data_IF_654721434368
#
_entry.id   IF_654721434368
#
_cell.length_a   1.000
_cell.length_b   1.000
_cell.length_c   1.000
_cell.angle_alpha   90.00
_cell.angle_beta   90.00
_cell.angle_gamma   90.00
#
_symmetry.space_group_name_H-M   'P 1'
#
loop_
_entity.id
_entity.type
_entity.pdbx_description
1 polymer ?
#
# COMPACT_ATOMS: atom_id res chain seq x y z
N UNK A 1 42.09 -16.85 -2.10
CA UNK A 1 41.53 -15.12 -2.21
C UNK A 1 43.04 -14.22 -1.40
N UNK A 2 42.41 -12.75 -1.34
CA UNK A 2 43.71 -12.06 -1.42
C UNK A 2 44.02 -11.72 -0.18
N UNK A 3 45.04 -11.92 0.88
CA UNK A 3 44.48 -11.59 2.51
C UNK A 3 44.63 -10.21 3.00
N UNK A 4 45.23 -9.18 1.64
CA UNK A 4 45.02 -7.76 1.63
C UNK A 4 43.55 -7.33 1.92
N UNK A 5 42.42 -7.79 0.89
CA UNK A 5 41.68 -7.71 0.69
C UNK A 5 40.81 -8.00 2.03
N UNK A 6 40.98 -9.49 2.20
CA UNK A 6 40.43 -9.95 3.86
C UNK A 6 40.59 -9.06 5.04
N UNK A 7 41.87 -8.66 5.28
CA UNK A 7 42.24 -7.44 5.94
C UNK A 7 41.61 -6.24 6.31
N UNK A 8 40.81 -6.00 4.38
CA UNK A 8 40.32 -4.37 4.59
C UNK A 8 38.81 -4.41 4.95
N UNK A 9 38.18 -5.50 5.04
CA UNK A 9 36.76 -6.08 5.08
C UNK A 9 36.09 -5.43 6.35
N UNK A 10 36.62 -5.67 7.48
CA UNK A 10 36.02 -4.88 8.53
C UNK A 10 35.92 -3.12 8.18
N UNK A 11 36.70 -2.69 7.81
CA UNK A 11 37.02 -1.41 7.86
C UNK A 11 35.93 -0.52 6.82
N UNK A 12 36.01 -1.58 5.41
CA UNK A 12 34.53 -1.31 4.89
C UNK A 12 33.29 -1.64 5.46
N UNK A 13 32.72 -2.29 6.33
CA UNK A 13 31.79 -2.75 6.86
C UNK A 13 31.23 -1.44 7.91
N UNK A 14 32.53 -0.94 8.43
CA UNK A 14 32.15 0.75 9.29
C UNK A 14 31.98 1.45 8.43
N UNK A 15 32.57 1.48 7.66
CA UNK A 15 31.98 3.00 6.63
C UNK A 15 30.93 2.54 5.64
N UNK A 16 30.44 1.56 5.87
CA UNK A 16 29.41 1.48 4.78
C UNK A 16 28.18 1.44 6.41
N UNK A 17 28.30 0.78 7.31
CA UNK A 17 27.30 1.26 8.28
C UNK A 17 26.82 2.72 8.63
N UNK A 18 28.34 3.61 8.34
CA UNK A 18 28.20 5.12 8.40
C UNK A 18 26.78 5.68 7.29
N UNK A 19 26.62 5.18 6.72
CA UNK A 19 25.82 5.57 5.42
C UNK A 19 24.21 5.80 5.78
N UNK A 20 23.78 4.52 6.53
CA UNK A 20 22.25 4.55 7.72
C UNK A 20 22.81 4.90 9.10
N UNK A 21 23.66 5.50 9.69
CA UNK A 21 23.33 6.05 11.17
C UNK A 21 22.69 7.70 11.11
N UNK A 22 21.68 7.61 12.03
CA UNK A 22 21.08 9.33 12.28
C UNK A 22 21.87 10.31 11.39
N UNK A 23 22.94 10.65 11.82
CA UNK A 23 23.54 11.70 11.59
C UNK A 23 23.75 12.12 10.00
N UNK A 24 23.68 11.09 9.26
CA UNK A 24 24.32 11.02 7.57
C UNK A 24 22.85 10.96 7.22
N UNK A 25 22.01 10.50 7.75
CA UNK A 25 20.57 10.18 7.59
C UNK A 25 19.85 11.61 7.41
N UNK A 26 20.08 12.08 8.71
CA UNK A 26 19.48 13.42 9.11
C UNK A 26 20.12 14.47 7.70
N UNK A 27 22.09 14.54 7.65
CA UNK A 27 22.31 15.26 6.68
C UNK A 27 21.72 15.27 5.24
N UNK A 28 21.77 13.99 4.68
CA UNK A 28 20.91 13.74 3.35
C UNK A 28 19.74 13.72 3.07
N UNK A 29 19.12 13.55 3.60
CA UNK A 29 17.97 13.33 3.83
C UNK A 29 16.66 14.19 4.87
N UNK A 30 16.86 13.76 6.44
CA UNK A 30 16.49 14.10 7.00
C UNK A 30 15.91 15.61 7.31
N UNK A 31 17.03 16.81 7.41
CA UNK A 31 17.09 18.12 7.77
C UNK A 31 16.09 18.54 6.66
N UNK A 32 16.57 17.90 5.11
CA UNK A 32 15.87 18.89 3.91
C UNK A 32 14.47 18.39 3.68
N UNK A 33 14.14 17.08 4.01
CA UNK A 33 12.42 16.40 4.56
C UNK A 33 12.00 17.44 5.10
N UNK A 34 12.35 17.41 6.58
CA UNK A 34 11.95 18.17 7.88
C UNK A 34 11.60 19.98 7.32
N UNK A 35 12.42 20.47 6.19
CA UNK A 35 11.78 21.45 5.95
C UNK A 35 11.05 21.83 4.87
N UNK A 36 10.56 20.90 4.30
CA UNK A 36 9.64 20.82 3.39
C UNK A 36 8.30 20.28 4.07
N UNK A 37 8.59 19.47 5.05
CA UNK A 37 7.20 19.02 5.55
C UNK A 37 6.63 20.00 7.11
N UNK A 38 7.12 20.92 7.28
CA UNK A 38 7.00 22.22 8.02
C UNK A 38 5.37 22.35 7.69
N UNK A 39 4.39 23.06 8.65
CA UNK A 39 2.96 22.95 8.60
C UNK A 39 1.80 21.94 7.70
N UNK A 40 2.83 21.02 7.01
CA UNK A 40 2.47 19.64 6.34
C UNK A 40 1.55 18.68 7.27
N UNK A 41 0.20 18.93 7.37
CA UNK A 41 -0.54 17.62 8.36
C UNK A 41 -0.88 16.87 7.17
N UNK A 42 -1.34 15.64 7.69
CA UNK A 42 -1.82 14.52 7.35
C UNK A 42 -2.86 14.54 7.17
N UNK A 43 -3.77 13.95 5.56
CA UNK A 43 -4.74 14.60 5.48
C UNK A 43 -6.23 13.64 6.31
N UNK A 44 -7.08 14.54 7.18
CA UNK A 44 -7.98 13.96 7.86
C UNK A 44 -9.03 13.16 7.17
N UNK A 45 -8.99 11.96 7.45
CA UNK A 45 -9.91 11.36 6.87
C UNK A 45 -11.77 11.05 7.83
N UNK A 46 -12.59 11.75 7.49
CA UNK A 46 -13.75 11.80 9.05
C UNK A 46 -13.97 10.33 8.72
N UNK A 47 -13.67 9.82 10.78
CA UNK A 47 -14.23 8.42 10.82
C UNK A 47 -15.37 8.55 11.43
N UNK A 48 -16.60 8.96 10.39
CA UNK A 48 -17.42 9.06 10.73
C UNK A 48 -18.28 7.37 10.74
N UNK A 49 -19.24 7.44 11.69
CA UNK A 49 -19.34 5.89 11.39
C UNK A 49 -20.73 5.51 10.92
N UNK A 50 -20.75 5.63 9.54
CA UNK A 50 -22.44 5.18 8.49
C UNK A 50 -22.69 3.92 9.39
N UNK A 51 -23.89 3.56 10.15
CA UNK A 51 -24.04 2.75 10.15
C UNK A 51 -25.16 2.41 8.99
N UNK A 52 -25.13 0.80 8.43
CA UNK A 52 -25.80 0.36 7.05
C UNK A 52 -27.22 0.22 7.66
N UNK A 53 -27.89 0.99 7.05
CA UNK A 53 -29.09 1.41 7.32
C UNK A 53 -29.55 0.82 5.61
N UNK A 54 -29.62 -0.30 4.72
CA UNK A 54 -30.45 -0.96 3.87
C UNK A 54 -31.90 -0.33 4.28
N UNK A 55 -32.44 0.94 3.70
CA UNK A 55 -33.60 1.22 3.36
C UNK A 55 -33.54 2.13 2.17
N UNK A 56 -34.74 2.23 1.22
CA UNK A 56 -34.94 2.74 0.26
C UNK A 56 -35.99 3.92 0.71
N UNK A 57 -35.66 5.10 -0.62
CA UNK A 57 -36.55 6.24 -0.13
C UNK A 57 -35.77 7.27 0.47
N UNK A 58 -34.94 8.21 0.05
CA UNK A 58 -34.82 9.71 0.23
C UNK A 58 -33.91 10.50 -0.68
N UNK A 59 -34.27 10.63 -1.86
CA UNK A 59 -33.65 11.43 -2.81
C UNK A 59 -33.82 13.23 -2.78
N UNK A 60 -34.56 14.07 -1.69
CA UNK A 60 -34.50 15.58 -1.83
C UNK A 60 -34.40 15.66 0.05
N UNK A 61 -32.99 15.68 -0.14
CA UNK A 61 -32.74 16.52 1.19
C UNK A 61 -30.87 16.91 1.34
N UNK A 62 -30.52 17.86 0.30
CA UNK A 62 -29.36 17.53 -0.07
C UNK A 62 -28.72 18.62 -0.96
N UNK A 63 -29.49 20.38 -0.63
CA UNK A 63 -29.08 21.11 -0.98
C UNK A 63 -29.49 22.74 -0.30
N UNK A 64 -29.14 22.33 1.19
CA UNK A 64 -28.92 23.61 2.32
C UNK A 64 -27.73 23.74 3.15
N UNK A 65 -26.66 22.78 2.81
CA UNK A 65 -25.48 22.56 3.67
C UNK A 65 -24.47 23.60 3.37
N UNK A 66 -24.79 24.33 1.79
CA UNK A 66 -23.60 25.51 1.17
C UNK A 66 -23.36 26.50 1.88
N UNK A 67 -23.56 26.85 3.27
CA UNK A 67 -23.38 28.24 3.82
C UNK A 67 -23.04 28.32 5.12
N UNK A 68 -21.59 28.05 5.83
CA UNK A 68 -21.17 27.95 6.11
C UNK A 68 -19.47 27.31 6.09
N UNK A 69 -19.03 28.77 6.62
CA UNK A 69 -17.21 28.40 6.07
C UNK A 69 -16.38 28.72 4.89
N UNK A 70 -16.66 29.83 4.53
CA UNK A 70 -15.33 29.75 3.30
C UNK A 70 -14.41 30.41 4.39
N UNK A 71 -12.99 29.55 4.16
CA UNK A 71 -11.26 29.80 4.69
C UNK A 71 -10.82 28.45 3.61
N UNK A 72 -11.48 27.98 2.59
CA UNK A 72 -10.13 27.36 1.64
C UNK A 72 -9.22 28.38 0.81
N UNK A 73 -7.76 28.21 1.76
CA UNK A 73 -6.89 28.47 1.82
C UNK A 73 -6.33 27.11 0.83
N UNK A 74 -6.31 27.63 -0.74
CA UNK A 74 -6.03 26.80 -1.45
C UNK A 74 -4.15 25.65 -1.10
N UNK A 75 -4.44 24.59 -0.67
CA UNK A 75 -3.03 23.55 -0.38
C UNK A 75 -2.49 23.98 -1.97
N UNK A 76 -1.80 24.69 -1.84
CA UNK A 76 -0.75 24.22 -2.91
C UNK A 76 0.06 22.92 -2.76
N UNK A 77 0.00 22.01 -3.49
CA UNK A 77 0.44 20.83 -4.00
C UNK A 77 2.10 21.33 -4.43
N UNK A 78 3.43 19.88 -3.98
CA UNK A 78 4.16 19.89 -4.70
C UNK A 78 4.14 19.30 -6.45
N UNK A 79 4.73 19.47 -7.22
CA UNK A 79 4.36 18.53 -8.86
C UNK A 79 5.72 17.54 -8.44
N UNK A 80 5.59 16.40 -8.76
CA UNK A 80 6.26 15.13 -8.58
C UNK A 80 7.69 15.32 -9.18
N UNK A 81 7.36 16.43 -10.25
CA UNK A 81 9.02 16.53 -11.23
C UNK A 81 9.28 18.27 -11.26
N UNK A 82 8.97 18.45 -9.71
CA UNK A 82 9.83 19.71 -8.97
C UNK A 82 11.14 19.35 -8.83
N UNK A 83 12.12 20.38 -8.89
CA UNK A 83 13.23 20.19 -8.54
C UNK A 83 13.58 19.79 -6.74
N UNK A 84 13.00 20.34 -6.04
CA UNK A 84 12.90 20.30 -4.58
C UNK A 84 12.05 18.65 -4.52
N UNK A 85 11.29 17.81 -5.11
CA UNK A 85 10.64 16.76 -5.22
C UNK A 85 11.71 15.76 -6.02
N UNK A 86 12.80 16.06 -6.83
CA UNK A 86 13.52 15.62 -7.39
C UNK A 86 14.69 15.17 -6.73
N UNK A 87 15.05 15.91 -5.71
CA UNK A 87 16.36 16.09 -4.59
C UNK A 87 15.82 14.87 -3.62
N UNK A 88 14.44 14.46 -3.18
CA UNK A 88 13.84 13.73 -2.28
C UNK A 88 14.35 12.16 -3.06
N UNK A 89 13.35 12.32 -4.27
CA UNK A 89 13.91 11.02 -5.38
C UNK A 89 15.14 10.28 -5.14
N UNK A 90 15.99 11.56 -5.20
CA UNK A 90 17.04 10.96 -5.75
C UNK A 90 17.78 10.20 -4.72
N UNK A 91 17.86 10.66 -3.28
CA UNK A 91 18.30 10.03 -1.79
C UNK A 91 17.28 8.91 -1.71
N UNK A 92 16.18 8.98 -1.93
CA UNK A 92 15.42 7.63 -1.81
C UNK A 92 16.44 6.49 -2.45
N UNK A 93 16.18 7.32 -4.30
CA UNK A 93 16.71 6.23 -5.21
C UNK A 93 17.83 5.67 -4.89
N UNK A 94 19.13 5.77 -3.52
CA UNK A 94 20.36 5.28 -3.58
C UNK A 94 19.74 4.66 -2.39
N UNK A 95 19.04 4.71 -1.28
CA UNK A 95 18.80 3.91 -0.12
C UNK A 95 18.20 2.77 -0.82
N UNK A 96 16.99 2.69 -1.73
CA UNK A 96 16.35 1.63 -2.50
C UNK A 96 17.51 0.82 -3.09
N UNK A 97 18.21 1.20 -3.85
CA UNK A 97 19.88 0.55 -4.33
C UNK A 97 20.81 -0.12 -3.53
N UNK A 98 20.83 0.85 -1.93
CA UNK A 98 21.47 0.13 -0.86
C UNK A 98 20.71 -1.44 -0.60
N UNK A 99 19.22 -1.34 -0.34
CA UNK A 99 18.86 -2.29 0.08
C UNK A 99 19.23 -3.69 -0.86
N UNK A 100 18.75 -3.40 -2.23
CA UNK A 100 18.43 -4.32 -3.25
C UNK A 100 20.18 -5.18 -3.79
N UNK A 101 21.02 -4.26 -3.59
CA UNK A 101 22.64 -4.51 -3.85
C UNK A 101 23.03 -5.15 -2.67
N UNK A 102 22.76 -4.60 -1.21
CA UNK A 102 23.87 -4.93 0.13
C UNK A 102 22.67 -5.28 0.58
N UNK A 103 21.94 -6.91 0.17
CA UNK A 103 20.81 -8.32 0.57
C UNK A 103 21.53 -8.45 2.51
N UNK A 104 22.53 -8.87 2.68
CA UNK A 104 22.76 -9.39 4.01
C UNK A 104 22.69 -7.80 5.03
N UNK A 105 22.58 -6.66 4.28
CA UNK A 105 22.42 -5.85 5.28
C UNK A 105 21.32 -4.81 5.29
N UNK A 106 20.67 -5.51 4.50
CA UNK A 106 19.00 -4.93 4.12
C UNK A 106 17.71 -4.38 5.65
N UNK A 107 18.67 -5.64 6.70
CA UNK A 107 17.69 -4.96 8.10
C UNK A 107 17.99 -4.16 9.04
N UNK A 108 19.39 -4.23 8.59
CA UNK A 108 20.05 -2.95 9.14
C UNK A 108 19.99 -1.63 8.33
N UNK A 109 19.60 -1.52 7.19
CA UNK A 109 19.28 -0.37 6.87
C UNK A 109 18.13 0.26 6.68
N UNK A 110 17.17 -0.97 6.73
CA UNK A 110 15.66 -0.73 7.26
C UNK A 110 15.40 -0.16 8.46
N UNK A 111 16.24 -0.78 9.73
CA UNK A 111 16.11 0.15 10.69
C UNK A 111 17.08 0.82 11.14
N UNK A 112 18.14 1.58 10.61
CA UNK A 112 18.46 2.86 10.61
C UNK A 112 17.62 3.82 10.12
N UNK A 113 16.94 3.84 9.01
CA UNK A 113 15.88 4.48 7.80
C UNK A 113 14.74 4.45 8.92
N UNK A 114 13.98 3.36 9.85
CA UNK A 114 13.12 4.06 10.45
C UNK A 114 12.89 4.26 11.86
N UNK A 115 13.78 3.84 12.59
CA UNK A 115 13.86 3.93 14.14
C UNK A 115 14.43 5.28 14.38
N UNK A 116 15.68 5.66 14.17
CA UNK A 116 16.44 6.58 14.92
C UNK A 116 16.00 7.81 14.67
N UNK A 117 14.63 8.35 13.94
CA UNK A 117 14.86 9.98 13.73
C UNK A 117 13.05 9.93 13.46
N UNK A 118 12.80 11.50 13.03
CA UNK A 118 11.27 11.10 12.51
C UNK A 118 11.10 11.53 10.80
N UNK A 119 12.28 10.86 10.32
CA UNK A 119 12.38 10.61 8.73
C UNK A 119 11.37 9.88 8.21
N UNK A 120 11.17 8.62 8.58
CA UNK A 120 9.92 7.55 7.84
C UNK A 120 8.57 8.99 7.96
N UNK A 121 8.03 9.49 8.99
CA UNK A 121 6.68 10.02 9.51
C UNK A 121 7.67 11.53 7.69
N UNK A 122 8.37 12.03 7.97
CA UNK A 122 8.62 13.12 7.40
C UNK A 122 8.30 12.63 6.05
N UNK A 123 8.97 11.89 5.69
CA UNK A 123 8.93 11.04 4.25
C UNK A 123 7.26 11.32 4.02
N UNK A 124 6.45 10.48 4.71
CA UNK A 124 5.34 10.03 4.84
C UNK A 124 4.45 11.49 4.86
N UNK A 125 4.33 12.83 5.36
CA UNK A 125 4.06 14.23 4.94
C UNK A 125 4.77 14.36 3.74
N UNK A 126 5.65 14.52 3.58
CA UNK A 126 6.27 14.55 2.35
C UNK A 126 5.40 14.05 0.84
N UNK A 127 5.02 12.76 0.91
CA UNK A 127 4.01 11.86 -0.02
C UNK A 127 2.62 12.57 0.26
N UNK A 128 2.44 12.66 1.37
CA UNK A 128 0.77 13.66 1.41
C UNK A 128 1.09 14.79 0.66
N UNK A 129 2.13 16.04 0.51
CA UNK A 129 2.13 16.45 -0.14
C UNK A 129 2.50 16.72 -1.50
N UNK A 130 2.14 15.49 -2.29
CA UNK A 130 2.76 15.57 -3.92
C UNK A 130 1.61 15.89 -4.35
N UNK A 131 0.17 16.00 -3.64
CA UNK A 131 -0.91 16.14 -4.49
C UNK A 131 -2.26 15.48 -3.76
N UNK A 132 -3.76 15.86 -4.30
CA UNK A 132 -4.55 15.47 -3.39
C UNK A 132 -4.41 13.79 -3.64
N UNK A 133 -4.93 13.15 -2.60
CA UNK A 133 -4.27 11.75 -2.20
C UNK A 133 -3.26 11.23 -2.48
N UNK A 134 -1.94 12.05 -1.60
CA UNK A 134 -0.81 11.50 -2.11
C UNK A 134 -0.23 11.60 -3.38
N UNK A 135 -0.50 12.77 -4.61
CA UNK A 135 -0.28 12.75 -5.29
C UNK A 135 -0.80 11.16 -6.37
N UNK A 136 -1.30 10.04 -6.03
CA UNK A 136 -1.73 9.24 -6.91
C UNK A 136 -2.06 9.35 -8.65
N UNK A 137 -2.35 10.33 -8.51
CA UNK A 137 -2.91 10.38 -10.13
C UNK A 137 -1.86 10.95 -10.83
N UNK A 138 -0.71 11.37 -10.56
CA UNK A 138 0.49 11.50 -11.34
C UNK A 138 1.23 10.59 -11.37
N UNK A 139 1.44 9.37 -10.29
CA UNK A 139 1.98 8.24 -10.02
C UNK A 139 1.71 7.75 -10.97
N UNK A 140 0.04 7.38 -10.87
CA UNK A 140 -0.63 6.59 -12.28
C UNK A 140 -0.37 6.88 -13.72
N UNK A 141 -0.56 7.82 -13.81
CA UNK A 141 0.06 9.03 -15.28
C UNK A 141 1.58 8.20 -15.44
N UNK A 142 2.43 8.58 -14.80
CA UNK A 142 3.62 8.19 -14.67
C UNK A 142 4.25 6.55 -14.99
N UNK A 143 3.43 5.60 -14.96
CA UNK A 143 3.08 4.44 -14.30
C UNK A 143 2.78 3.43 -16.10
N UNK A 144 2.24 4.68 -16.36
CA UNK A 144 1.33 4.36 -17.87
C UNK A 144 2.62 4.91 -18.74
N UNK A 145 3.52 5.47 -18.71
CA UNK A 145 4.72 5.60 -19.97
C UNK A 145 5.51 4.77 -19.30
N UNK A 146 6.01 4.22 -17.65
CA UNK A 146 7.22 4.19 -17.58
C UNK A 146 6.67 2.92 -16.75
N UNK A 147 6.29 1.52 -17.93
CA UNK A 147 5.80 0.14 -17.21
C UNK A 147 6.79 -1.10 -16.57
N UNK A 148 8.24 -0.52 -16.64
CA UNK A 148 9.14 -0.96 -16.34
C UNK A 148 9.21 -1.21 -14.51
N UNK A 149 8.38 0.14 -13.95
CA UNK A 149 8.41 0.70 -12.73
C UNK A 149 10.01 0.84 -12.19
N UNK A 150 10.75 1.38 -12.91
CA UNK A 150 12.38 1.62 -12.95
C UNK A 150 12.60 2.82 -12.33
N UNK A 151 11.36 3.86 -12.60
CA UNK A 151 11.59 5.36 -12.38
C UNK A 151 12.00 5.75 -10.84
N UNK A 152 12.91 6.78 -10.77
CA UNK A 152 13.26 6.87 -9.29
C UNK A 152 11.95 7.50 -8.39
N UNK A 153 11.08 7.68 -8.93
CA UNK A 153 9.63 8.33 -7.94
C UNK A 153 9.02 6.80 -7.48
N UNK A 154 9.12 5.48 -8.52
CA UNK A 154 9.02 4.60 -8.24
C UNK A 154 9.61 3.87 -6.84
N UNK A 155 10.94 4.15 -6.85
CA UNK A 155 11.95 3.59 -5.70
C UNK A 155 11.69 4.84 -4.50
N UNK A 156 11.36 5.85 -4.53
CA UNK A 156 11.00 6.34 -3.43
C UNK A 156 10.03 6.06 -3.00
N UNK A 157 8.61 5.14 -3.66
CA UNK A 157 7.89 4.75 -3.09
C UNK A 157 7.71 3.38 -2.89
N UNK A 158 8.85 2.67 -3.24
CA UNK A 158 9.32 1.06 -2.67
C UNK A 158 9.77 1.32 -1.51
N UNK A 159 11.15 1.98 -1.64
CA UNK A 159 11.49 2.53 -0.43
C UNK A 159 10.93 2.75 0.94
N UNK A 160 9.67 3.48 0.76
CA UNK A 160 8.51 3.97 1.89
C UNK A 160 7.71 2.90 2.27
N UNK A 161 7.33 2.37 1.49
CA UNK A 161 6.75 0.88 1.76
C UNK A 161 7.52 -0.23 2.61
N UNK A 162 8.76 -0.65 2.11
CA UNK A 162 9.39 -1.51 2.51
C UNK A 162 9.69 -0.58 4.39
N UNK A 163 10.40 0.59 4.71
CA UNK A 163 10.15 1.33 5.87
C UNK A 163 9.08 1.04 6.43
N UNK A 164 8.26 1.28 5.98
CA UNK A 164 7.15 1.08 6.92
C UNK A 164 6.53 0.12 6.97
N UNK A 165 6.38 -1.33 6.39
CA UNK A 165 6.20 -2.52 6.16
C UNK A 165 7.23 -2.72 7.58
N UNK A 166 8.19 -2.43 7.56
CA UNK A 166 9.52 -3.39 8.58
C UNK A 166 9.05 -2.51 9.87
N UNK A 167 8.51 -1.13 9.93
CA UNK A 167 8.04 -1.00 11.20
C UNK A 167 6.88 -0.89 11.45
N UNK A 168 5.74 -1.07 11.15
CA UNK A 168 4.64 -1.52 11.38
C UNK A 168 4.91 -2.71 11.67
N UNK A 169 5.77 -3.40 11.22
CA UNK A 169 6.00 -5.10 11.90
C UNK A 169 6.27 -5.46 13.16
N UNK A 170 7.42 -4.62 13.57
CA UNK A 170 7.78 -4.61 14.81
C UNK A 170 7.20 -3.55 15.93
N UNK A 171 5.95 -2.18 15.26
CA UNK A 171 5.09 -1.54 16.34
C UNK A 171 4.80 -2.16 16.85
N UNK A 172 4.51 -2.07 18.27
CA UNK A 172 3.72 -3.08 19.29
C UNK A 172 2.10 -2.14 19.17
N UNK A 173 1.19 -3.15 19.95
CA UNK A 173 0.02 -2.93 19.88
C UNK A 173 -0.38 -1.45 21.05
N UNK A 174 0.30 -0.97 22.28
CA UNK A 174 0.27 -0.33 23.49
C UNK A 174 0.92 1.28 21.71
N UNK A 175 1.81 1.15 21.20
CA UNK A 175 2.68 1.85 20.62
C UNK A 175 1.88 2.59 19.13
N UNK A 176 1.30 1.65 18.61
CA UNK A 176 0.14 2.09 17.74
C UNK A 176 -1.08 2.76 17.87
N UNK A 177 -1.59 1.88 19.21
CA UNK A 177 -3.16 2.44 19.35
C UNK A 177 -3.34 3.15 20.60
N UNK A 178 -2.66 3.40 21.45
CA UNK A 178 -2.38 4.60 22.79
C UNK A 178 -1.35 5.30 22.42
N UNK A 179 -0.07 5.13 21.97
CA UNK A 179 0.82 6.65 22.33
C UNK A 179 0.73 6.79 20.65
N UNK A 180 0.35 6.52 19.78
CA UNK A 180 0.10 7.01 18.48
C UNK A 180 1.38 8.29 17.75
N UNK A 181 2.54 8.01 18.22
CA UNK A 181 3.61 8.81 17.75
C UNK A 181 5.00 8.12 17.21
N UNK A 182 5.31 8.36 16.02
CA UNK A 182 5.16 9.73 15.52
C UNK A 182 3.80 9.42 14.44
N UNK A 183 3.36 8.62 14.20
CA UNK A 183 2.21 7.52 13.33
C UNK A 183 1.07 8.00 13.93
N UNK A 184 -0.22 8.82 13.84
CA UNK A 184 -1.39 8.59 14.71
C UNK A 184 -2.50 7.02 13.68
N UNK A 185 -3.38 6.72 14.41
CA UNK A 185 -4.09 6.10 13.44
C UNK A 185 -4.52 6.55 12.21
N UNK A 186 -5.18 7.84 11.83
CA UNK A 186 -5.45 8.63 10.65
C UNK A 186 -4.52 8.14 9.51
N UNK A 187 -2.82 8.25 10.17
CA UNK A 187 -1.83 8.24 8.55
C UNK A 187 -2.21 6.96 8.51
N UNK A 188 -1.79 5.64 9.35
CA UNK A 188 -2.63 4.55 8.45
C UNK A 188 -3.74 4.25 8.10
N UNK A 189 -4.48 4.79 8.47
CA UNK A 189 -6.04 5.03 7.16
C UNK A 189 -5.78 5.99 6.06
N UNK A 190 -4.96 6.98 6.00
CA UNK A 190 -4.96 7.57 4.65
C UNK A 190 -3.95 6.94 3.85
N UNK A 191 -3.10 5.99 4.31
CA UNK A 191 -1.80 5.43 3.55
C UNK A 191 -2.76 3.98 3.06
N UNK A 192 -3.12 3.19 3.33
CA UNK A 192 -4.44 1.87 3.25
C UNK A 192 -4.87 2.75 2.29
N UNK A 193 -5.94 3.69 2.41
CA UNK A 193 -7.09 4.45 1.04
C UNK A 193 -5.74 4.05 0.07
N UNK A 194 -4.79 5.33 -0.22
CA UNK A 194 -3.85 5.05 -1.07
C UNK A 194 -3.38 3.80 -1.52
N UNK A 195 -2.31 3.11 -1.07
CA UNK A 195 -2.04 1.78 -1.28
C UNK A 195 -3.13 1.08 -1.92
N UNK A 196 -4.50 0.85 -1.65
CA UNK A 196 -5.28 -0.09 -2.12
C UNK A 196 -6.12 0.64 -3.28
N UNK A 197 -6.37 2.10 -3.17
CA UNK A 197 -7.15 2.89 -4.43
C UNK A 197 -5.88 2.83 -5.69
N UNK A 198 -4.45 2.47 -5.69
CA UNK A 198 -3.37 2.56 -6.31
C UNK A 198 -2.96 1.67 -7.20
N UNK A 199 -3.16 0.28 -6.10
CA UNK A 199 -3.16 -0.54 -6.89
C UNK A 199 -3.80 -1.20 -7.32
N UNK A 200 -5.35 -1.18 -6.80
CA UNK A 200 -6.55 -1.38 -7.63
C UNK A 200 -6.63 -0.60 -9.40
N UNK A 201 -6.46 0.82 -9.04
CA UNK A 201 -6.72 1.22 -10.42
C UNK A 201 -5.23 0.90 -11.11
N UNK A 202 -4.02 0.56 -10.76
CA UNK A 202 -3.22 0.11 -11.55
C UNK A 202 -3.21 -1.04 -12.45
N UNK A 203 -3.54 -2.69 -11.57
CA UNK A 203 -3.84 -3.53 -12.21
C UNK A 203 -5.41 -3.53 -13.40
N UNK A 204 -6.45 -2.84 -12.36
CA UNK A 204 -7.63 -2.58 -13.83
C UNK A 204 -6.75 -2.19 -15.33
N UNK A 205 -6.49 -0.81 -14.83
CA UNK A 205 -5.62 -0.23 -16.20
C UNK A 205 -4.79 -1.03 -16.94
N UNK A 206 -4.35 -1.95 -16.40
CA UNK A 206 -3.25 -3.13 -16.96
C UNK A 206 -1.74 -2.21 -16.95
N UNK A 207 -1.83 -1.39 -16.12
CA UNK A 207 -0.57 -0.50 -15.91
C UNK A 207 0.95 -1.59 -15.68
N UNK A 208 0.34 -3.05 -15.06
CA UNK A 208 1.56 -3.71 -14.76
C UNK A 208 1.66 -4.69 -15.78
N UNK A 209 2.04 -5.42 -15.89
CA UNK A 209 2.54 -6.62 -16.43
C UNK A 209 2.07 -7.85 -15.49
N UNK A 210 0.54 -8.58 -16.36
CA UNK A 210 0.00 -9.49 -15.11
C UNK A 210 1.38 -11.06 -15.01
N UNK A 211 2.43 -10.95 -16.28
CA UNK A 211 2.73 -12.35 -16.14
C UNK A 211 3.79 -12.74 -15.18
N UNK A 212 4.54 -11.08 -14.75
CA UNK A 212 5.58 -10.98 -13.79
C UNK A 212 5.61 -9.83 -12.74
N UNK A 213 3.85 -9.72 -12.40
CA UNK A 213 3.32 -8.44 -11.31
C UNK A 213 4.21 -8.97 -10.05
N UNK A 214 3.87 -10.72 -9.77
CA UNK A 214 4.22 -11.06 -8.30
C UNK A 214 5.64 -11.39 -8.19
N UNK A 215 6.61 -11.02 -9.25
CA UNK A 215 8.00 -10.55 -9.08
C UNK A 215 8.33 -8.57 -9.21
N UNK A 216 7.37 -8.36 -9.45
CA UNK A 216 7.47 -6.61 -10.03
C UNK A 216 7.66 -6.14 -8.55
N UNK A 217 9.06 -5.17 -8.68
CA UNK A 217 9.25 -4.70 -6.90
C UNK A 217 8.46 -3.71 -6.46
N UNK A 218 7.79 -2.97 -7.08
CA UNK A 218 6.60 -1.53 -6.91
C UNK A 218 5.37 -2.29 -6.72
N UNK A 219 4.82 -3.06 -7.11
CA UNK A 219 3.65 -3.94 -6.74
C UNK A 219 4.16 -4.77 -5.52
N UNK A 220 4.97 -5.62 -5.44
CA UNK A 220 5.07 -6.11 -3.84
C UNK A 220 5.97 -5.52 -2.86
N UNK A 221 6.55 -4.34 -3.22
CA UNK A 221 6.55 -3.47 -1.85
C UNK A 221 5.13 -2.74 -1.46
N UNK A 222 4.35 -1.98 -2.51
CA UNK A 222 3.58 -1.31 -1.59
C UNK A 222 2.03 -3.08 -1.64
N UNK A 223 1.82 -3.46 -2.05
CA UNK A 223 0.80 -4.60 -1.75
C UNK A 223 1.77 -5.32 0.18
N UNK A 224 2.93 -5.63 0.13
CA UNK A 224 2.61 -5.84 1.01
C UNK A 224 2.53 -5.12 2.22
N UNK A 225 3.01 -3.77 1.90
CA UNK A 225 2.49 -2.68 3.18
C UNK A 225 0.77 -2.71 2.56
N UNK A 226 -0.11 -3.01 2.44
CA UNK A 226 -1.08 -2.53 2.22
C UNK A 226 -1.81 -4.09 2.87
N UNK A 227 -1.20 -5.53 2.69
CA UNK A 227 -1.72 -6.70 3.18
C UNK A 227 -1.20 -6.89 4.95
N UNK A 228 -0.07 -5.73 5.24
CA UNK A 228 -0.05 -5.73 6.89
C UNK A 228 -0.88 -4.98 7.29
N UNK A 229 -0.78 -3.39 7.00
CA UNK A 229 -1.92 -2.40 7.34
C UNK A 229 -3.72 -3.48 7.82
N UNK A 230 -3.76 -4.34 6.60
CA UNK A 230 -5.35 -4.70 6.95
C UNK A 230 -5.62 -5.82 7.46
N UNK A 231 -4.31 -6.81 7.67
CA UNK A 231 -3.89 -7.62 8.93
C UNK A 231 -4.17 -7.01 10.57
N UNK A 232 -3.72 -5.94 10.24
CA UNK A 232 -3.29 -5.04 11.49
C UNK A 232 -5.02 -4.44 11.91
N UNK A 233 -5.69 -4.14 10.87
CA UNK A 233 -6.93 -3.86 11.19
C UNK A 233 -8.04 -5.07 11.69
N UNK A 234 -7.84 -5.99 11.11
CA UNK A 234 -8.32 -6.78 10.95
C UNK A 234 -8.66 -7.53 12.85
N UNK A 235 -6.94 -7.70 12.84
CA UNK A 235 -6.58 -7.87 14.88
C UNK A 235 -7.56 -6.52 15.43
N UNK A 236 -7.25 -5.47 15.39
CA UNK A 236 -8.30 -4.57 16.17
C UNK A 236 -8.30 -3.34 15.10
N UNK A 237 -9.33 -3.33 14.83
CA UNK A 237 -9.97 -2.16 13.76
C UNK A 237 -10.17 -0.39 14.21
N UNK A 238 -8.99 -0.24 13.35
CA UNK A 238 -8.73 1.72 13.43
C UNK A 238 -9.54 2.47 12.14
N UNK A 239 -9.53 1.74 11.14
CA UNK A 239 -10.74 2.29 10.20
C UNK A 239 -12.23 2.53 10.14
N UNK A 240 -12.75 3.11 9.47
CA UNK A 240 -14.00 3.20 9.31
C UNK A 240 -14.45 2.06 8.94
N UNK A 241 -15.91 2.15 8.95
CA UNK A 241 -16.97 0.53 7.90
C UNK A 241 -16.26 0.93 6.67
N UNK A 242 -16.20 0.19 5.66
CA UNK A 242 -15.81 0.20 4.12
C UNK A 242 -15.27 0.92 3.99
N UNK A 243 -13.93 1.02 4.80
CA UNK A 243 -12.56 1.17 4.28
C UNK A 243 -11.81 0.50 3.53
N UNK A 244 -11.98 -0.66 3.17
CA UNK A 244 -11.29 -1.46 2.53
C UNK A 244 -12.01 -2.00 1.04
N UNK A 245 -13.11 -1.35 1.14
CA UNK A 245 -13.76 -1.53 -0.36
C UNK A 245 -13.84 -0.12 -0.65
N UNK A 246 -13.73 -0.71 -2.52
CA UNK A 246 -13.33 0.49 -3.35
C UNK A 246 -14.76 1.05 -3.88
N UNK A 247 -15.24 1.55 -3.53
CA UNK A 247 -16.51 2.89 -3.97
C UNK A 247 -16.73 2.63 -5.42
N UNK A 248 -15.96 2.65 -6.14
CA UNK A 248 -15.89 3.14 -7.54
C UNK A 248 -16.32 1.58 -8.23
N UNK A 249 -16.21 0.27 -7.55
CA UNK A 249 -16.74 -0.92 -8.33
C UNK A 249 -17.82 -1.06 -8.51
N UNK A 250 -18.54 -0.70 -9.66
CA UNK A 250 -19.93 -1.37 -9.83
C UNK A 250 -19.26 -2.87 -9.53
N UNK A 251 -20.13 -3.90 -9.00
CA UNK A 251 -19.87 -5.23 -8.38
C UNK A 251 -20.34 -5.71 -9.48
N UNK A 252 -21.76 -5.88 -9.92
CA UNK A 252 -22.11 -6.54 -10.80
C UNK A 252 -21.05 -6.48 -11.85
N UNK A 253 -20.62 -5.33 -12.64
CA UNK A 253 -19.40 -5.26 -13.70
C UNK A 253 -18.28 -6.13 -13.84
N UNK A 254 -17.59 -6.13 -12.41
CA UNK A 254 -16.73 -6.66 -11.92
C UNK A 254 -16.92 -8.33 -12.01
N UNK A 255 -17.81 -8.92 -11.75
CA UNK A 255 -18.58 -10.41 -11.74
C UNK A 255 -18.69 -10.74 -12.92
N UNK A 256 -19.29 -9.64 -14.03
CA UNK A 256 -19.58 -10.61 -15.17
C UNK A 256 -18.13 -10.05 -16.06
N UNK A 257 -17.08 -9.32 -15.92
CA UNK A 257 -15.90 -9.42 -16.46
C UNK A 257 -14.87 -10.67 -15.54
N UNK A 258 -14.86 -11.10 -14.60
CA UNK A 258 -14.74 -12.09 -13.95
C UNK A 258 -15.15 -13.32 -14.51
N UNK A 259 -16.36 -13.60 -14.60
CA UNK A 259 -17.17 -14.61 -15.24
C UNK A 259 -16.31 -14.53 -16.72
N UNK A 260 -15.99 -13.94 -17.69
CA UNK A 260 -15.63 -13.74 -18.65
C UNK A 260 -13.94 -14.20 -18.51
N UNK A 261 -13.46 -14.32 -17.58
CA UNK A 261 -12.07 -14.81 -17.57
C UNK A 261 -11.14 -13.85 -18.14
N UNK A 262 -11.54 -12.74 -17.28
CA UNK A 262 -10.48 -11.51 -17.69
C UNK A 262 -9.45 -11.24 -16.43
N UNK A 263 -8.32 -11.48 -17.10
CA UNK A 263 -7.16 -11.49 -15.82
C UNK A 263 -7.22 -10.51 -14.75
N UNK A 264 -7.23 -9.15 -14.90
CA UNK A 264 -7.28 -7.81 -14.32
C UNK A 264 -8.14 -8.29 -12.37
N UNK A 265 -9.28 -8.84 -13.40
CA UNK A 265 -10.51 -8.80 -12.44
C UNK A 265 -9.88 -10.61 -11.79
N UNK A 266 -9.55 -11.17 -11.92
CA UNK A 266 -9.04 -12.56 -11.54
C UNK A 266 -7.43 -12.46 -10.47
N UNK A 267 -6.71 -11.78 -10.81
CA UNK A 267 -5.67 -11.47 -10.55
C UNK A 267 -6.01 -10.50 -9.01
N UNK A 268 -7.27 -9.00 -8.84
CA UNK A 268 -7.61 -8.75 -8.15
C UNK A 268 -7.71 -9.75 -7.41
N UNK A 269 -8.44 -10.62 -7.08
CA UNK A 269 -9.24 -11.33 -6.66
C UNK A 269 -8.49 -12.27 -5.79
N UNK A 270 -7.37 -13.18 -6.23
CA UNK A 270 -5.97 -13.29 -5.82
C UNK A 270 -5.08 -12.95 -5.02
N UNK A 271 -5.13 -11.79 -4.80
CA UNK A 271 -3.80 -10.51 -4.25
C UNK A 271 -4.49 -9.87 -3.45
N UNK A 272 -6.07 -8.94 -3.70
CA UNK A 272 -6.41 -8.12 -3.26
C UNK A 272 -8.09 -8.19 -2.82
N UNK A 273 -8.78 -9.87 -2.57
CA UNK A 273 -9.83 -9.74 -2.23
C UNK A 273 -10.73 -8.85 -1.06
N UNK A 274 -9.72 -8.25 -0.17
CA UNK A 274 -10.84 -7.42 0.65
C UNK A 274 -11.66 -6.32 -0.25
N UNK A 275 -11.07 -6.04 -1.13
CA UNK A 275 -11.75 -5.02 -2.45
C UNK A 275 -13.37 -5.07 -2.12
N UNK A 276 -13.88 -6.77 -2.49
CA UNK A 276 -15.06 -6.94 -2.76
C UNK A 276 -15.91 -7.01 -1.55
N UNK A 277 -16.82 -6.83 -1.60
CA UNK A 277 -17.84 -7.23 0.25
C UNK A 277 -17.61 -8.56 -0.34
N UNK A 278 -18.18 -8.95 1.26
CA UNK A 278 -17.45 -10.75 1.84
C UNK A 278 -18.81 -11.53 1.23
N UNK A 279 -20.21 -10.76 0.99
CA UNK A 279 -21.71 -11.70 0.75
C UNK A 279 -20.63 -11.72 -1.23
N UNK A 280 -20.91 -10.90 -1.62
CA UNK A 280 -20.04 -11.38 -3.06
C UNK A 280 -19.36 -12.33 -3.13
N UNK A 281 -18.26 -12.39 -2.48
CA UNK A 281 -17.06 -13.18 -2.39
C UNK A 281 -17.31 -14.50 -1.66
N UNK A 282 -18.30 -14.75 -1.09
CA UNK A 282 -19.73 -16.12 -0.52
C UNK A 282 -20.21 -16.36 -1.96
N UNK A 283 -20.53 -15.43 -2.45
CA UNK A 283 -21.61 -15.79 -4.04
C UNK A 283 -20.73 -16.82 -4.62
N UNK A 284 -19.31 -16.03 -4.90
CA UNK A 284 -18.39 -16.24 -5.99
C UNK A 284 -17.88 -17.61 -5.96
N UNK A 285 -17.68 -17.80 -4.57
CA UNK A 285 -17.04 -19.14 -4.47
C UNK A 285 -18.18 -19.96 -4.28
N UNK A 286 -19.15 -20.20 -3.90
CA UNK A 286 -20.15 -20.88 -4.03
C UNK A 286 -20.75 -21.60 -5.62
N UNK A 287 -20.83 -20.50 -6.69
CA UNK A 287 -21.12 -20.50 -8.05
C UNK A 287 -19.62 -21.61 -8.52
N UNK A 288 -18.65 -21.32 -7.91
CA UNK A 288 -17.40 -21.67 -8.69
C UNK A 288 -17.03 -23.12 -8.02
N UNK A 289 -17.66 -23.65 -7.18
CA UNK A 289 -17.95 -24.81 -6.12
C UNK A 289 -19.02 -25.45 -6.87
N UNK A 290 -20.06 -25.14 -7.25
CA UNK A 290 -21.07 -25.68 -7.80
C UNK A 290 -21.06 -26.06 -9.32
N UNK A 291 -20.10 -25.62 -10.19
CA UNK A 291 -19.99 -25.95 -11.50
C UNK A 291 -18.46 -26.95 -11.48
N UNK A 292 -17.76 -26.93 -10.51
CA UNK A 292 -16.93 -28.23 -10.23
C UNK A 292 -17.24 -28.90 -10.10
N UNK A 293 -18.40 -29.31 -9.24
CA UNK A 293 -19.29 -30.50 -8.48
C UNK A 293 -19.59 -31.05 -9.89
N UNK A 294 -20.22 -30.17 -10.76
CA UNK A 294 -21.24 -30.53 -11.70
C UNK A 294 -20.30 -31.20 -13.02
N UNK A 295 -19.02 -31.26 -13.50
CA UNK A 295 -18.34 -31.18 -13.69
C UNK A 295 -17.90 -32.61 -13.04
N UNK A 296 -16.97 -32.98 -12.25
CA UNK A 296 -16.75 -34.18 -11.09
C UNK A 296 -17.85 -35.01 -11.49
N UNK A 297 -19.03 -34.99 -11.38
CA UNK A 297 -20.01 -35.94 -11.55
C UNK A 297 -20.39 -36.27 -12.66
N UNK A 298 -20.40 -35.09 -14.03
CA UNK A 298 -20.14 -35.40 -15.34
C UNK A 298 -19.19 -36.02 -15.41
N UNK A 299 -17.90 -36.34 -15.20
CA UNK A 299 -16.59 -37.02 -15.43
C UNK A 299 -16.55 -38.35 -14.45
N UNK A 300 -17.61 -38.49 -13.54
CA UNK A 300 -17.51 -39.59 -12.68
C UNK A 300 -15.87 -39.90 -11.78
N UNK A 301 -15.63 -38.26 -11.49
CA UNK A 301 -14.37 -38.31 -10.67
C UNK A 301 -15.22 -38.23 -8.65
N UNK A 302 -14.76 -39.12 -8.24
CA UNK A 302 -15.16 -39.40 -6.68
C UNK A 302 -14.30 -37.86 -5.84
N UNK A 303 -14.90 -36.92 -5.52
CA UNK A 303 -14.93 -35.79 -4.95
C UNK A 303 -14.21 -36.21 -3.09
N UNK A 304 -13.58 -36.22 -2.34
CA UNK A 304 -13.43 -35.85 -0.98
C UNK A 304 -13.50 -34.39 -0.76
N UNK A 305 -14.83 -33.30 -0.27
CA UNK A 305 -14.58 -31.68 0.63
C UNK A 305 -13.90 -31.27 0.89
N UNK A 306 -12.75 -32.20 1.55
CA UNK A 306 -11.73 -31.39 3.24
C UNK A 306 -10.48 -31.09 2.18
N UNK A 307 -9.94 -32.31 1.55
CA UNK A 307 -8.51 -32.05 0.96
C UNK A 307 -7.93 -31.47 -0.38
N UNK A 308 -9.17 -30.95 -0.85
CA UNK A 308 -8.82 -29.97 -2.32
C UNK A 308 -9.00 -28.66 -2.31
N UNK A 309 -9.30 -28.25 -1.11
CA UNK A 309 -10.14 -26.69 -1.35
C UNK A 309 -9.58 -25.70 -0.15
N UNK A 310 -8.17 -25.62 0.28
CA UNK A 310 -7.54 -24.69 1.09
C UNK A 310 -6.92 -23.58 0.43
N UNK A 311 -6.86 -23.53 -0.89
CA UNK A 311 -5.74 -22.41 -1.45
C UNK A 311 -7.04 -21.66 -1.98
N UNK A 312 -7.77 -22.44 -2.71
CA UNK A 312 -9.18 -21.40 -2.77
C UNK A 312 -10.20 -20.64 -1.84
N UNK A 313 -9.94 -21.29 -0.84
CA UNK A 313 -10.71 -20.41 0.39
C UNK A 313 -10.25 -19.28 0.57
N UNK A 314 -8.50 -19.42 0.41
CA UNK A 314 -7.77 -18.32 0.63
C UNK A 314 -7.84 -17.20 -0.02
N UNK A 315 -7.79 -17.88 -1.65
CA UNK A 315 -7.60 -16.91 -2.63
C UNK A 315 -8.76 -15.77 -2.75
N UNK A 316 -9.98 -16.55 -2.82
CA UNK A 316 -11.05 -15.13 -2.32
C UNK A 316 -11.64 -14.34 -0.79
N UNK A 317 -10.26 -15.18 -0.14
CA UNK A 317 -10.51 -14.52 1.19
C UNK A 317 -12.06 -14.35 2.09
N UNK A 318 -12.24 -15.76 1.84
CA UNK A 318 -14.02 -16.48 2.41
C UNK A 318 -13.42 -17.46 3.92
N UNK A 319 -12.01 -17.37 3.78
CA UNK A 319 -11.79 -18.11 5.32
C UNK A 319 -10.90 -16.49 5.95
N UNK A 320 -11.60 -16.32 6.87
CA UNK A 320 -10.97 -15.26 7.79
C UNK A 320 -10.09 -16.18 8.99
N UNK A 321 -8.93 -15.92 9.32
CA UNK A 321 -8.34 -16.69 10.62
C UNK A 321 -9.12 -16.52 11.72
#
# INVERSE_FOLDING_TARGET
MDPSLHASMPHIKIQLHLLWNVEIIQIMLGNYLSELVVGTEAPFQNLSPTQNSFSGASFFKKVLENRSSKSATQKTYRALGSPEVHRVVLICSLYHTALNTLTQLQLDILTGLCYQNTMLYDLWLFLCSLGPNCGMKAFLDHLAFNTKCSAPEFQMLQLFADCMAHYVTILDDMEMYEQQNPFKLNDFVVMSNFLNAFLYKAVLGNLFDFKTIQSNPLFQSLHTLLMLLYRRDCRRNYTPAGHWLVKDIKVSAFMADLEKGRRAPQLLLQTMPHIIPHEDRVRLFREVHSERENYARSNGIGVRLSSVYPDYCTQVGVCVF
#
